data_IF_976389345572
#
_entry.id   IF_976389345572
#
_cell.length_a   1.000
_cell.length_b   1.000
_cell.length_c   1.000
_cell.angle_alpha   90.00
_cell.angle_beta   90.00
_cell.angle_gamma   90.00
#
_symmetry.space_group_name_H-M   'P 1'
#
loop_
_entity.id
_entity.type
_entity.pdbx_description
1 polymer ?
#
# COMPACT_ATOMS: atom_id res chain seq x y z
N UNK A 1 5.76 -17.08 11.09
CA UNK A 1 5.33 -18.04 10.01
C UNK A 1 4.61 -17.41 9.29
N UNK A 2 5.31 -17.26 8.29
CA UNK A 2 4.29 -16.10 6.57
C UNK A 2 3.16 -17.58 6.11
N UNK A 3 1.58 -16.65 6.08
CA UNK A 3 0.68 -16.92 6.19
C UNK A 3 -0.05 -16.61 4.57
N UNK A 4 -0.79 -17.27 4.02
CA UNK A 4 -1.61 -16.65 2.94
C UNK A 4 -2.71 -16.33 3.62
N UNK A 5 -3.60 -14.85 3.61
CA UNK A 5 -4.20 -14.55 4.21
C UNK A 5 -5.33 -13.37 2.56
N UNK A 6 -6.58 -14.06 2.53
CA UNK A 6 -7.58 -13.36 1.93
C UNK A 6 -8.51 -12.41 2.83
N UNK A 7 -8.62 -11.03 2.43
CA UNK A 7 -9.49 -10.53 3.02
C UNK A 7 -10.45 -9.74 2.55
N UNK A 8 -11.79 -10.40 2.92
CA UNK A 8 -13.26 -9.73 1.71
C UNK A 8 -13.34 -8.97 2.10
N UNK A 9 -13.94 -8.18 1.15
CA UNK A 9 -14.70 -7.02 1.18
C UNK A 9 -13.26 -5.54 2.10
N UNK A 10 -12.11 -5.76 1.32
CA UNK A 10 -10.99 -4.85 1.22
C UNK A 10 -10.96 -3.81 0.87
N UNK A 11 -11.50 -3.04 0.17
CA UNK A 11 -11.66 -1.87 -0.31
C UNK A 11 -11.53 -0.28 0.52
N UNK A 12 -12.40 -0.27 1.73
CA UNK A 12 -11.97 0.82 2.77
C UNK A 12 -12.16 0.17 4.06
N UNK A 13 -12.19 1.21 4.97
CA UNK A 13 -12.22 1.03 6.27
C UNK A 13 -11.58 -0.35 6.88
N UNK A 14 -12.30 -1.03 8.20
CA UNK A 14 -11.80 -2.01 8.92
C UNK A 14 -11.11 -2.77 7.58
N UNK A 15 -11.78 -3.58 6.24
CA UNK A 15 -11.35 -4.72 5.47
C UNK A 15 -9.61 -3.59 5.36
N UNK A 16 -9.92 -2.93 4.91
CA UNK A 16 -8.18 -2.16 4.33
C UNK A 16 -7.46 -2.57 5.32
N UNK A 17 -7.72 -1.71 6.31
CA UNK A 17 -6.56 -1.72 7.62
C UNK A 17 -6.04 -2.79 8.03
N UNK A 18 -7.18 -3.64 7.95
CA UNK A 18 -6.81 -5.32 8.64
C UNK A 18 -6.00 -6.02 7.33
N UNK A 19 -6.17 -5.65 6.07
CA UNK A 19 -5.45 -6.10 4.99
C UNK A 19 -4.28 -5.77 4.85
N UNK A 20 -3.67 -4.31 5.37
CA UNK A 20 -2.76 -3.73 5.50
C UNK A 20 -1.99 -3.78 6.91
N UNK A 21 -2.65 -4.06 7.60
CA UNK A 21 -1.60 -4.29 8.80
C UNK A 21 -1.34 -6.10 8.74
N UNK A 22 -1.67 -7.08 8.41
CA UNK A 22 -1.56 -8.48 8.41
C UNK A 22 -0.13 -8.51 7.12
N UNK A 23 -0.39 -7.52 5.88
CA UNK A 23 0.63 -7.37 5.24
C UNK A 23 1.87 -7.11 6.18
N UNK A 24 1.98 -6.05 6.79
CA UNK A 24 2.73 -5.42 8.02
C UNK A 24 3.01 -6.47 8.82
N UNK A 25 2.63 -7.43 9.02
CA UNK A 25 3.10 -8.51 9.85
C UNK A 25 3.82 -9.49 9.20
N UNK A 26 4.26 -9.04 7.84
CA UNK A 26 4.95 -10.65 6.70
C UNK A 26 4.47 -11.16 6.48
N UNK A 27 2.90 -11.08 6.15
CA UNK A 27 2.16 -12.31 5.62
C UNK A 27 1.58 -11.67 3.96
N UNK A 28 1.36 -12.35 3.10
CA UNK A 28 1.28 -12.46 2.08
C UNK A 28 -0.61 -11.93 2.08
N UNK A 29 -1.10 -10.96 1.57
CA UNK A 29 -2.18 -10.68 1.65
C UNK A 29 -2.92 -10.41 0.14
N UNK A 30 -4.19 -10.86 -0.09
CA UNK A 30 -4.72 -10.62 -1.12
C UNK A 30 -6.09 -9.61 -0.30
N UNK A 31 -6.12 -8.40 -0.33
CA UNK A 31 -7.75 -7.81 -0.56
C UNK A 31 -8.48 -7.74 -1.70
N UNK A 32 -9.59 -8.50 -1.43
CA UNK A 32 -10.61 -9.02 -2.06
C UNK A 32 -11.61 -7.64 -2.39
N UNK A 33 -12.32 -7.14 -3.30
CA UNK A 33 -13.05 -6.18 -3.59
C UNK A 33 -13.63 -6.72 -4.70
N UNK A 34 -15.24 -5.67 -4.98
CA UNK A 34 -15.92 -6.04 -6.32
C UNK A 34 -15.70 -5.03 -7.07
N UNK A 35 -16.03 -5.12 -8.57
CA UNK A 35 -15.65 -3.89 -9.65
C UNK A 35 -13.85 -3.44 -9.67
N UNK A 36 -13.19 -4.27 -9.22
CA UNK A 36 -11.90 -3.58 -9.46
C UNK A 36 -11.24 -3.14 -10.46
N UNK A 37 -12.02 -3.16 -11.52
CA UNK A 37 -11.82 -2.26 -13.23
C UNK A 37 -12.89 -1.24 -13.08
N UNK A 38 -13.77 -1.15 -12.47
CA UNK A 38 -14.45 0.20 -12.17
C UNK A 38 -14.59 1.07 -10.89
N UNK A 39 -15.79 0.60 -10.29
CA UNK A 39 -16.17 1.31 -8.61
C UNK A 39 -15.05 1.32 -8.07
N UNK A 40 -14.36 0.23 -7.75
CA UNK A 40 -13.35 -0.20 -6.86
C UNK A 40 -11.71 0.12 -7.74
N UNK A 41 -11.58 1.00 -9.01
CA UNK A 41 -10.46 0.76 -9.32
C UNK A 41 -9.48 2.21 -8.81
N UNK A 42 -10.10 3.31 -8.18
CA UNK A 42 -9.45 4.12 -7.65
C UNK A 42 -8.88 3.38 -6.13
N UNK A 43 -9.65 2.44 -5.45
CA UNK A 43 -9.61 1.76 -4.21
C UNK A 43 -8.09 0.59 -4.41
N UNK A 44 -8.24 0.31 -5.83
CA UNK A 44 -7.77 -1.12 -5.66
C UNK A 44 -6.19 -0.56 -6.64
N UNK A 45 -6.24 0.59 -6.96
CA UNK A 45 -5.03 1.66 -7.18
C UNK A 45 -4.27 1.73 -6.41
N UNK A 46 -5.12 2.43 -5.24
CA UNK A 46 -4.27 3.19 -4.18
C UNK A 46 -3.82 2.06 -3.20
N UNK A 47 -4.36 0.76 -3.16
CA UNK A 47 -3.66 -0.50 -1.88
C UNK A 47 -2.45 -0.97 -3.13
N UNK A 48 -2.79 -0.88 -4.30
CA UNK A 48 -1.40 -1.33 -4.89
C UNK A 48 0.18 -0.52 -4.99
N UNK A 49 -0.55 0.94 -5.18
CA UNK A 49 0.60 1.72 -4.64
C UNK A 49 0.89 1.74 -3.35
N UNK A 50 -0.08 1.67 -2.23
CA UNK A 50 0.75 1.84 -0.86
C UNK A 50 1.55 0.61 -0.36
N UNK A 51 1.11 -0.82 -1.36
CA UNK A 51 1.80 -2.30 -1.54
C UNK A 51 3.14 -1.96 -2.00
N UNK A 52 3.08 -1.14 -2.97
CA UNK A 52 4.46 -0.37 -3.89
C UNK A 52 5.30 0.16 -2.85
N UNK A 53 4.78 1.51 -2.49
CA UNK A 53 5.40 2.30 -1.68
C UNK A 53 6.30 1.84 -0.50
N UNK A 54 5.55 0.59 0.53
CA UNK A 54 6.04 0.25 1.41
C UNK A 54 6.82 -1.17 1.86
N UNK A 55 6.94 -1.66 0.37
CA UNK A 55 7.66 -3.05 0.38
C UNK A 55 6.11 -4.27 0.34
N UNK A 56 5.26 -4.12 1.03
CA UNK A 56 4.29 -4.83 1.64
C UNK A 56 4.01 -6.13 0.21
N UNK A 57 3.74 -7.34 0.66
CA UNK A 57 3.40 -8.50 0.00
C UNK A 57 1.68 -8.30 -0.07
N UNK A 58 1.13 -7.28 -0.46
CA UNK A 58 -0.33 -6.75 -0.55
C UNK A 58 -1.13 -6.52 -1.75
N UNK A 59 -2.07 -7.38 -2.33
CA UNK A 59 -2.20 -7.63 -3.80
C UNK A 59 -3.98 -7.57 -3.31
N UNK A 60 -4.06 -6.94 -4.99
CA UNK A 60 -6.14 -6.91 -4.89
C UNK A 60 -6.39 -8.12 -5.63
N UNK A 61 -8.05 -8.46 -5.71
CA UNK A 61 -7.74 -9.31 -6.47
C UNK A 61 -9.54 -9.27 -6.05
N UNK A 62 -10.67 -9.26 -7.66
CA UNK A 62 -11.74 -9.03 -7.66
C UNK A 62 -12.68 -10.29 -7.01
N UNK A 63 -13.41 -9.96 -6.09
CA UNK A 63 -14.34 -11.06 -6.22
C UNK A 63 -15.67 -10.62 -5.32
N UNK A 64 -16.75 -11.02 -6.03
CA UNK A 64 -18.26 -10.90 -5.74
C UNK A 64 -18.66 -11.92 -5.04
N UNK A 65 -19.15 -11.53 -3.64
CA UNK A 65 -19.24 -12.39 -2.58
C UNK A 65 -20.53 -12.89 -2.32
N UNK A 66 -21.21 -12.34 -3.68
CA UNK A 66 -22.47 -12.52 -3.94
C UNK A 66 -22.82 -13.64 -5.25
N UNK A 67 -21.33 -13.84 -5.75
CA UNK A 67 -21.70 -14.79 -6.52
C UNK A 67 -20.79 -16.13 -6.70
N UNK A 68 -21.51 -17.21 -7.09
CA UNK A 68 -20.58 -18.53 -6.44
C UNK A 68 -19.68 -18.49 -7.69
N UNK A 69 -19.76 -18.11 -8.99
CA UNK A 69 -18.66 -18.18 -9.99
C UNK A 69 -17.56 -16.96 -9.39
N UNK A 70 -17.63 -15.96 -8.69
CA UNK A 70 -16.64 -15.36 -8.41
C UNK A 70 -15.80 -15.50 -7.29
N UNK A 71 -16.89 -16.40 -6.52
CA UNK A 71 -16.15 -17.14 -4.89
C UNK A 71 -15.59 -18.59 -5.58
N UNK A 72 -15.55 -19.01 -6.72
CA UNK A 72 -14.97 -20.05 -6.99
C UNK A 72 -13.79 -19.60 -7.52
N UNK A 73 -13.35 -18.63 -8.87
CA UNK A 73 -12.46 -18.40 -9.59
C UNK A 73 -11.44 -17.08 -8.57
N UNK A 74 -11.78 -16.51 -7.47
CA UNK A 74 -10.92 -15.66 -6.80
C UNK A 74 -9.85 -16.19 -5.86
N UNK A 75 -10.35 -17.12 -5.38
CA UNK A 75 -9.35 -18.32 -4.71
C UNK A 75 -8.45 -19.33 -5.33
N UNK A 76 -8.90 -19.63 -6.64
CA UNK A 76 -8.25 -20.12 -7.56
C UNK A 76 -6.87 -19.15 -8.04
N UNK A 77 -7.29 -17.99 -8.80
CA UNK A 77 -6.37 -17.32 -9.05
C UNK A 77 -5.00 -16.37 -7.95
N UNK A 78 -6.21 -16.19 -6.19
CA UNK A 78 -4.87 -16.04 -5.39
C UNK A 78 -3.61 -17.38 -5.27
N UNK A 79 -4.75 -18.67 -5.29
CA UNK A 79 -3.90 -19.68 -5.21
C UNK A 79 -2.87 -19.73 -6.16
N UNK A 80 -2.98 -19.68 -7.59
CA UNK A 80 -2.45 -19.89 -8.93
C UNK A 80 -0.97 -19.10 -8.78
N UNK A 81 -1.50 -17.68 -8.37
CA UNK A 81 -0.34 -16.14 -8.54
C UNK A 81 0.99 -16.52 -7.42
N UNK A 82 0.16 -17.49 -6.03
CA UNK A 82 0.95 -17.86 -4.88
C UNK A 82 1.97 -19.11 -5.43
N UNK A 83 1.00 -19.98 -6.06
CA UNK A 83 2.38 -20.69 -6.69
C UNK A 83 3.32 -20.59 -7.39
N UNK A 84 3.07 -19.38 -8.63
CA UNK A 84 3.63 -19.12 -9.70
C UNK A 84 4.90 -17.98 -8.69
N UNK A 85 4.49 -17.04 -7.62
CA UNK A 85 5.25 -16.57 -6.56
C UNK A 85 6.52 -17.61 -5.71
N UNK A 86 5.76 -18.74 -5.74
CA UNK A 86 6.65 -20.04 -4.49
C UNK A 86 7.80 -20.05 -5.77
N UNK A 87 7.49 -20.67 -6.80
CA UNK A 87 7.74 -21.10 -8.07
C UNK A 87 9.42 -20.21 -8.53
N UNK A 88 8.98 -19.03 -8.37
CA UNK A 88 9.98 -17.86 -8.78
C UNK A 88 11.39 -17.86 -7.44
N UNK A 89 11.04 -17.69 -6.27
CA UNK A 89 11.40 -17.99 -4.74
C UNK A 89 12.02 -19.56 -5.12
N UNK A 90 11.84 -20.52 -5.49
CA UNK A 90 12.71 -21.45 -5.43
C UNK A 90 13.61 -21.79 -6.29
N UNK A 91 13.41 -20.59 -7.43
CA UNK A 91 14.05 -20.89 -8.73
C UNK A 91 15.34 -19.99 -8.64
N UNK A 92 15.57 -19.08 -7.29
CA UNK A 92 16.56 -18.51 -6.97
C UNK A 92 16.33 -16.90 -7.31
N UNK A 93 15.44 -16.29 -7.43
CA UNK A 93 15.00 -15.22 -8.12
C UNK A 93 14.15 -14.59 -6.61
N UNK A 94 15.19 -13.69 -6.29
CA UNK A 94 14.43 -13.24 -5.28
C UNK A 94 13.68 -12.10 -5.62
N UNK A 95 12.67 -11.92 -5.18
CA UNK A 95 11.42 -11.12 -5.45
C UNK A 95 11.85 -9.12 -5.30
N UNK A 96 12.39 -9.37 -3.76
CA UNK A 96 12.75 -7.77 -3.45
C UNK A 96 14.02 -7.49 -4.17
N UNK A 97 15.24 -8.20 -4.65
CA UNK A 97 16.00 -7.86 -5.31
C UNK A 97 15.20 -7.02 -7.06
N UNK A 98 14.32 -7.96 -7.87
CA UNK A 98 13.88 -7.44 -8.39
C UNK A 98 13.06 -6.33 -8.18
N UNK A 99 12.77 -5.69 -7.00
CA UNK A 99 12.07 -4.80 -6.74
C UNK A 99 12.70 -3.94 -6.11
N UNK A 100 14.26 -4.05 -6.27
CA UNK A 100 15.29 -2.76 -5.52
C UNK A 100 16.11 -2.78 -6.99
N UNK A 101 15.76 -3.01 -7.70
CA UNK A 101 16.18 -2.61 -9.36
C UNK A 101 15.26 -1.74 -10.13
N UNK A 102 14.14 -2.16 -9.88
CA UNK A 102 12.69 -0.90 -10.04
C UNK A 102 13.28 0.13 -9.53
N UNK A 103 13.23 -0.16 -7.86
CA UNK A 103 13.71 1.48 -7.08
C UNK A 103 15.10 2.51 -7.24
N UNK A 104 15.92 1.70 -7.88
CA UNK A 104 17.33 2.63 -7.88
C UNK A 104 17.68 3.30 -9.08
N UNK A 105 16.24 3.58 -9.81
CA UNK A 105 15.74 4.57 -10.80
C UNK A 105 15.29 5.49 -10.52
N UNK A 106 14.43 5.81 -8.93
CA UNK A 106 13.64 6.54 -8.65
C UNK A 106 14.36 7.56 -7.69
N UNK A 107 14.56 8.69 -7.93
CA UNK A 107 15.48 9.83 -6.98
C UNK A 107 14.69 9.89 -5.28
N UNK A 108 15.90 9.96 -4.46
CA UNK A 108 15.46 10.22 -3.15
C UNK A 108 14.17 10.98 -2.76
N UNK A 109 13.00 10.76 -2.91
CA UNK A 109 11.79 11.19 -2.08
C UNK A 109 11.58 12.07 -0.97
N UNK A 110 12.64 13.15 -0.51
CA UNK A 110 12.36 13.63 0.62
C UNK A 110 11.20 13.48 1.38
N UNK A 111 11.40 13.34 2.79
CA UNK A 111 10.29 13.32 3.50
C UNK A 111 9.41 14.26 3.98
N UNK A 112 8.37 13.82 4.33
CA UNK A 112 7.01 15.08 4.55
C UNK A 112 7.78 15.90 5.09
N UNK A 113 8.69 16.31 6.54
CA UNK A 113 9.25 17.19 7.32
C UNK A 113 10.49 17.79 6.29
N UNK A 114 11.11 17.05 5.85
CA UNK A 114 12.26 18.09 5.10
C UNK A 114 11.56 19.21 4.18
N UNK A 115 10.35 18.22 3.31
CA UNK A 115 9.21 19.16 2.39
C UNK A 115 8.64 20.07 3.05
N UNK A 116 8.10 20.30 4.59
CA UNK A 116 7.60 21.15 5.10
C UNK A 116 8.68 22.19 5.69
N UNK A 117 9.73 21.39 6.05
CA UNK A 117 10.81 22.63 6.36
C UNK A 117 10.83 23.68 5.29
N UNK A 118 11.56 23.54 4.30
CA UNK A 118 11.25 23.97 2.87
C UNK A 118 10.07 24.68 2.58
N UNK A 119 9.19 24.55 2.60
CA UNK A 119 7.95 24.62 2.45
C UNK A 119 7.71 25.99 3.55
N UNK A 120 7.76 26.14 4.43
CA UNK A 120 7.63 26.56 5.66
C UNK A 120 8.49 28.34 6.19
N UNK A 121 10.09 27.97 5.55
CA UNK A 121 10.78 29.12 5.08
C UNK A 121 10.61 30.08 3.78
N UNK A 122 9.49 29.36 3.15
CA UNK A 122 9.14 30.28 2.14
C UNK A 122 8.14 31.02 1.77
N UNK A 123 7.25 30.44 3.10
CA UNK A 123 5.78 31.08 3.57
C UNK A 123 6.07 32.14 4.62
N UNK A 124 6.90 32.02 5.49
CA UNK A 124 6.88 32.93 6.60
C UNK A 124 6.18 34.31 6.06
N UNK A 125 7.11 35.28 5.24
CA UNK A 125 7.08 36.38 4.76
C UNK A 125 5.39 36.78 4.74
N UNK A 126 4.79 35.94 4.58
CA UNK A 126 3.14 35.98 3.53
C UNK A 126 2.49 35.87 5.42
N UNK A 127 2.83 35.70 6.44
CA UNK A 127 2.12 35.23 7.59
C UNK A 127 1.78 37.13 8.20
N UNK A 128 0.47 37.54 8.94
CA UNK A 128 0.49 38.60 9.26
C UNK A 128 0.63 38.95 10.58
N UNK A 129 0.10 37.19 11.37
CA UNK A 129 0.72 37.23 12.61
C UNK A 129 1.46 36.34 12.87
N UNK A 130 2.42 36.30 14.07
CA UNK A 130 3.16 35.32 14.84
C UNK A 130 2.35 33.78 14.56
N UNK A 131 1.23 33.97 15.47
CA UNK A 131 1.14 33.50 16.18
C UNK A 131 0.61 31.77 15.55
N UNK A 132 0.18 31.52 14.03
CA UNK A 132 0.00 30.57 13.72
C UNK A 132 1.24 30.50 12.72
N UNK A 133 2.46 30.50 12.84
CA UNK A 133 4.02 30.35 13.08
C UNK A 133 4.32 29.54 13.65
N UNK A 134 4.03 29.74 15.00
CA UNK A 134 4.95 29.48 16.23
C UNK A 134 3.99 28.02 16.40
N UNK A 135 2.76 27.97 16.14
CA UNK A 135 1.34 26.56 16.15
C UNK A 135 1.72 25.38 15.37
N UNK A 136 2.54 26.22 13.78
CA UNK A 136 2.74 25.11 12.92
C UNK A 136 4.05 24.55 13.37
N UNK A 137 5.26 25.27 13.91
CA UNK A 137 6.79 25.04 14.53
C UNK A 137 6.51 23.78 15.91
N UNK A 138 5.39 24.20 16.55
CA UNK A 138 5.50 23.32 17.54
C UNK A 138 4.49 22.14 17.19
N UNK A 139 3.74 21.99 16.19
CA UNK A 139 3.01 20.70 15.49
C UNK A 139 4.00 19.48 15.07
N UNK A 140 5.25 20.11 14.34
CA UNK A 140 6.00 19.81 13.73
C UNK A 140 7.40 19.98 14.08
N UNK A 141 7.66 20.41 14.94
CA UNK A 141 8.99 19.98 16.06
C UNK A 141 9.13 18.79 16.12
N UNK A 142 10.34 18.15 16.64
CA UNK A 142 10.47 17.21 17.62
C UNK A 142 9.94 16.94 19.09
N UNK A 143 8.98 16.00 18.68
CA UNK A 143 8.62 14.98 19.97
C UNK A 143 9.11 14.64 21.14
#
# INVERSE_FOLDING_TARGET
>A
MNRIILVTGASSGFGRLTAEALARAGHTVWASMRDIADRNAANAAAIAKHAADTGLDLRTVEIDVQSQPSVDAGPMEARELVADVRKTVKAGVDPIERKKVAEAGEAETPSFGAFADVSIGTIESGFRDEKPIDQWKQTLGDA
#
